data_IF_472770687278
#
_entry.id   IF_472770687278
#
_cell.length_a   1.000
_cell.length_b   1.000
_cell.length_c   1.000
_cell.angle_alpha   90.00
_cell.angle_beta   90.00
_cell.angle_gamma   90.00
#
_symmetry.space_group_name_H-M   'P 1'
#
loop_
_entity.id
_entity.type
_entity.pdbx_description
1 polymer ?
#
# COMPACT_ATOMS: atom_id res chain seq x y z
N UNK A 1 -7.48 17.05 29.31
CA UNK A 1 -7.07 15.82 28.09
C UNK A 1 -7.49 16.87 26.57
N UNK A 2 -6.52 16.83 26.02
CA UNK A 2 -6.74 17.47 25.21
C UNK A 2 -6.57 16.23 23.70
N UNK A 3 -7.83 16.68 23.25
CA UNK A 3 -7.63 15.41 21.72
C UNK A 3 -6.97 15.67 20.55
N UNK A 4 -5.97 15.51 19.58
CA UNK A 4 -4.90 15.36 18.50
C UNK A 4 -5.39 14.71 17.34
N UNK A 5 -5.86 15.01 16.43
CA UNK A 5 -6.25 15.04 15.57
C UNK A 5 -5.22 14.35 14.31
N UNK A 6 -5.18 13.12 13.80
CA UNK A 6 -4.55 12.45 12.83
C UNK A 6 -5.81 12.37 11.65
N UNK A 7 -5.65 13.06 10.66
CA UNK A 7 -6.17 12.99 9.01
C UNK A 7 -5.30 12.20 8.01
N UNK A 8 -5.69 11.18 7.59
CA UNK A 8 -4.62 10.46 6.13
C UNK A 8 -5.61 11.30 5.16
N UNK A 9 -4.21 11.73 4.38
CA UNK A 9 -4.98 12.56 2.93
C UNK A 9 -4.58 11.44 2.17
N UNK A 10 -5.86 11.41 1.36
CA UNK A 10 -6.20 10.60 0.28
C UNK A 10 -6.27 11.20 -1.05
N UNK A 11 -5.89 10.67 -2.16
CA UNK A 11 -6.36 11.54 -3.87
C UNK A 11 -7.74 11.63 -3.78
N UNK A 12 -8.53 11.07 -2.73
CA UNK A 12 -10.26 11.58 -2.83
C UNK A 12 -10.21 12.63 -2.11
N UNK A 13 -10.35 13.72 -2.14
CA UNK A 13 -10.84 14.84 -1.63
C UNK A 13 -11.71 14.89 -1.07
N UNK A 14 -12.99 14.51 -1.39
CA UNK A 14 -13.79 14.52 -0.08
C UNK A 14 -14.22 13.68 1.04
N UNK A 15 -13.22 12.07 0.87
CA UNK A 15 -12.92 11.76 1.88
C UNK A 15 -12.01 12.37 2.80
N UNK A 16 -10.77 12.95 2.56
CA UNK A 16 -10.27 13.86 3.46
C UNK A 16 -11.29 15.10 4.07
N UNK A 17 -12.05 15.99 3.49
CA UNK A 17 -13.01 16.73 4.10
C UNK A 17 -14.07 16.46 5.09
N UNK A 18 -14.71 14.95 4.86
CA UNK A 18 -14.87 14.39 5.77
C UNK A 18 -14.15 14.14 7.09
N UNK A 19 -13.10 13.94 6.96
CA UNK A 19 -12.21 13.65 8.12
C UNK A 19 -12.33 15.04 8.71
N UNK A 20 -11.69 16.04 8.23
CA UNK A 20 -11.46 17.62 8.78
C UNK A 20 -13.05 17.94 9.50
N UNK A 21 -14.66 17.66 8.93
CA UNK A 21 -15.17 17.98 9.26
C UNK A 21 -15.75 17.44 10.97
N UNK A 22 -15.09 16.01 11.21
CA UNK A 22 -15.26 15.23 12.16
C UNK A 22 -14.32 15.48 13.20
N UNK A 23 -12.90 16.44 13.04
CA UNK A 23 -11.64 16.16 13.68
C UNK A 23 -11.69 17.43 14.13
N UNK A 24 -11.74 18.80 13.04
CA UNK A 24 -11.24 20.21 13.58
C UNK A 24 -12.29 20.81 14.64
N UNK A 25 -13.45 20.21 14.77
CA UNK A 25 -14.21 21.47 16.33
C UNK A 25 -14.02 20.57 17.22
N UNK A 26 -13.55 19.29 17.68
CA UNK A 26 -12.93 18.45 18.89
C UNK A 26 -11.66 18.42 18.95
N UNK A 27 -10.56 18.51 18.11
CA UNK A 27 -9.32 18.73 18.55
C UNK A 27 -8.76 19.92 18.75
N UNK A 28 -7.73 19.43 19.46
CA UNK A 28 -6.82 21.22 19.54
C UNK A 28 -6.19 21.15 18.45
N UNK A 29 -5.07 20.46 18.07
CA UNK A 29 -4.62 20.64 16.41
C UNK A 29 -4.92 18.91 15.48
N UNK A 30 -4.75 19.19 14.59
CA UNK A 30 -5.00 18.38 13.45
C UNK A 30 -3.63 18.16 12.93
N UNK A 31 -3.41 17.01 12.45
CA UNK A 31 -2.22 16.74 11.38
C UNK A 31 -2.86 15.59 10.50
N UNK A 32 -2.13 16.32 9.25
CA UNK A 32 -2.16 15.90 7.97
C UNK A 32 -1.28 14.69 7.64
N UNK A 33 -1.65 13.22 6.78
CA UNK A 33 -0.27 12.17 6.58
C UNK A 33 -1.12 12.05 5.88
N UNK A 34 -0.11 11.74 4.44
CA UNK A 34 -0.12 11.08 3.60
C UNK A 34 0.48 9.55 3.40
N UNK A 35 -0.02 8.61 3.94
CA UNK A 35 0.34 7.28 3.65
C UNK A 35 1.06 6.67 2.16
N UNK A 36 1.66 6.43 1.64
CA UNK A 36 2.28 5.70 0.58
C UNK A 36 3.53 4.71 1.02
N UNK A 37 3.10 3.92 0.42
CA UNK A 37 3.80 2.72 1.10
C UNK A 37 3.27 1.45 2.35
N UNK A 38 3.73 0.66 3.00
CA UNK A 38 4.11 0.15 3.83
C UNK A 38 5.27 0.64 4.96
N UNK A 39 4.74 1.35 5.93
CA UNK A 39 5.25 2.20 6.77
C UNK A 39 4.69 1.45 8.12
N UNK A 40 6.13 1.32 8.85
CA UNK A 40 6.10 1.06 10.36
C UNK A 40 5.55 2.38 10.90
N UNK A 41 5.07 2.62 12.47
CA UNK A 41 4.89 3.42 13.39
C UNK A 41 5.91 4.97 12.84
N UNK A 42 7.62 4.15 13.27
CA UNK A 42 8.48 4.81 13.36
C UNK A 42 9.20 5.74 11.85
N UNK A 43 8.50 4.90 10.84
CA UNK A 43 9.22 5.46 9.25
C UNK A 43 7.73 6.93 8.85
N UNK A 44 7.30 7.37 10.45
CA UNK A 44 5.86 8.18 10.25
C UNK A 44 6.11 9.18 10.36
N UNK A 45 6.95 10.49 9.96
CA UNK A 45 7.11 11.68 10.36
C UNK A 45 6.12 12.42 11.18
N UNK A 46 4.87 12.48 10.48
CA UNK A 46 3.67 13.36 11.10
C UNK A 46 2.92 12.60 11.98
N UNK A 47 2.83 11.46 11.76
CA UNK A 47 2.29 10.54 13.46
C UNK A 47 3.37 10.65 14.50
N UNK A 48 4.42 10.81 14.40
CA UNK A 48 5.59 11.08 15.11
C UNK A 48 5.43 12.46 15.74
N UNK A 49 5.57 13.22 14.75
CA UNK A 49 4.71 14.98 15.01
C UNK A 49 3.90 15.30 15.72
N UNK A 50 2.44 14.49 15.62
CA UNK A 50 1.33 13.97 15.95
C UNK A 50 1.73 13.78 17.91
N UNK A 51 2.25 12.47 18.10
CA UNK A 51 3.04 11.99 18.86
C UNK A 51 3.74 12.84 19.92
N UNK A 52 4.19 13.56 19.56
CA UNK A 52 5.24 14.65 20.29
C UNK A 52 4.17 15.56 20.84
N UNK A 53 3.05 15.64 20.68
CA UNK A 53 2.28 17.03 20.81
C UNK A 53 1.37 16.42 22.23
N UNK A 54 1.59 14.72 22.37
CA UNK A 54 0.60 14.19 22.94
C UNK A 54 1.24 14.42 24.51
N UNK A 55 0.66 14.94 25.61
CA UNK A 55 0.77 14.97 26.75
C UNK A 55 0.19 14.30 27.45
N UNK A 56 0.63 13.55 28.92
CA UNK A 56 -0.22 13.30 30.22
C UNK A 56 -2.26 13.18 29.92
N UNK A 57 -2.65 12.01 29.77
CA UNK A 57 -3.89 12.54 30.16
C UNK A 57 -4.83 12.76 28.41
N UNK A 58 -3.68 12.93 27.40
CA UNK A 58 -4.05 13.27 26.19
C UNK A 58 -4.19 12.49 25.01
N UNK A 59 -4.86 11.83 23.82
CA UNK A 59 -5.39 11.34 23.31
C UNK A 59 -5.02 11.40 21.85
N UNK A 60 -4.59 10.76 21.11
CA UNK A 60 -4.46 10.54 19.90
C UNK A 60 -5.69 10.33 19.07
N UNK A 61 -6.31 10.93 18.40
CA UNK A 61 -7.78 10.92 17.54
C UNK A 61 -8.07 11.00 16.20
N UNK A 62 -8.86 9.84 15.87
CA UNK A 62 -8.98 9.74 14.59
C UNK A 62 -10.37 8.97 13.79
N UNK A 63 -11.00 9.71 13.09
CA UNK A 63 -11.97 9.18 12.57
C UNK A 63 -12.71 7.96 12.57
N UNK A 64 -11.70 6.48 11.44
CA UNK A 64 -11.35 5.70 11.95
C UNK A 64 -10.38 4.44 12.24
N UNK A 65 -10.19 3.59 12.29
CA UNK A 65 -8.99 2.78 12.83
C UNK A 65 -8.13 3.08 11.33
N UNK A 66 -8.91 2.83 10.11
CA UNK A 66 -7.79 2.71 8.80
C UNK A 66 -7.89 3.84 7.93
N UNK A 67 -7.88 4.71 9.07
CA UNK A 67 -7.00 6.04 8.86
C UNK A 67 -5.59 6.33 9.70
N UNK A 68 -5.44 4.97 10.77
CA UNK A 68 -3.90 4.88 11.42
C UNK A 68 -3.02 3.89 10.09
N UNK A 69 -3.79 3.30 9.35
CA UNK A 69 -3.15 2.48 8.39
C UNK A 69 -3.66 2.86 6.68
N UNK A 70 -3.66 1.89 6.12
CA UNK A 70 -3.62 1.65 4.57
C UNK A 70 -5.40 1.30 4.86
N UNK A 71 -5.49 0.01 5.26
CA UNK A 71 -6.84 -0.49 5.63
C UNK A 71 -6.69 -0.92 7.47
N UNK A 72 -8.02 -1.56 7.17
CA UNK A 72 -8.26 -1.65 8.47
C UNK A 72 -7.11 -2.58 9.64
N UNK A 73 -6.38 -3.63 8.82
CA UNK A 73 -5.55 -4.67 9.38
C UNK A 73 -4.26 -3.64 10.19
N UNK A 74 -3.22 -3.09 8.84
CA UNK A 74 -2.78 -1.99 9.18
C UNK A 74 -3.05 -0.99 10.46
N UNK A 75 -4.12 -0.46 10.51
CA UNK A 75 -4.76 0.56 11.50
C UNK A 75 -4.73 -0.55 12.88
N UNK A 76 -5.06 -1.36 12.81
CA UNK A 76 -5.36 -2.12 14.65
C UNK A 76 -3.67 -2.52 15.13
N UNK A 77 -2.61 -2.42 13.76
CA UNK A 77 -1.44 -3.01 14.24
C UNK A 77 -0.80 -1.27 14.79
N UNK A 78 -1.09 -0.86 13.72
CA UNK A 78 -0.47 0.83 14.69
C UNK A 78 -1.05 1.29 15.78
N UNK A 79 -2.24 0.95 16.13
CA UNK A 79 -3.45 1.32 17.11
C UNK A 79 -2.36 0.38 18.87
N UNK A 80 -2.22 -0.68 18.09
CA UNK A 80 -1.75 -1.77 19.21
C UNK A 80 -0.69 -1.39 19.78
N UNK A 81 0.68 -0.72 18.31
CA UNK A 81 1.98 -0.26 18.41
C UNK A 81 1.72 1.27 19.46
N UNK A 82 0.62 2.06 19.51
CA UNK A 82 0.77 3.17 20.27
C UNK A 82 0.97 2.72 21.55
N UNK A 83 -0.48 2.07 21.62
CA UNK A 83 -0.90 1.48 23.64
C UNK A 83 0.75 0.34 23.67
N UNK A 84 1.52 0.16 23.23
CA UNK A 84 2.84 -0.20 24.22
C UNK A 84 3.87 0.79 24.17
N UNK A 85 3.41 1.70 23.31
CA UNK A 85 4.00 3.35 23.96
C UNK A 85 3.19 4.11 24.99
N UNK A 86 2.22 3.34 25.43
CA UNK A 86 1.52 3.98 26.24
C UNK A 86 0.50 5.50 26.00
N UNK A 87 0.15 5.42 24.61
CA UNK A 87 -0.58 6.50 24.11
C UNK A 87 -1.64 6.10 23.96
N UNK A 88 -2.97 7.05 24.59
CA UNK A 88 -4.09 6.75 24.55
C UNK A 88 -5.01 6.76 23.08
N UNK A 89 -5.85 6.29 22.59
CA UNK A 89 -6.55 7.16 21.37
C UNK A 89 -8.04 7.09 21.42
N UNK A 90 -8.78 7.93 20.91
CA UNK A 90 -9.90 8.08 20.69
C UNK A 90 -10.44 7.60 19.28
N UNK A 91 -11.02 6.61 19.12
CA UNK A 91 -11.49 6.08 16.98
C UNK A 91 -12.77 6.72 17.52
N UNK A 92 -13.44 7.72 16.49
CA UNK A 92 -14.73 8.21 16.25
C UNK A 92 -16.17 7.07 15.81
N UNK A 93 -15.36 6.59 14.98
CA UNK A 93 -16.81 5.52 14.18
C UNK A 93 -15.87 4.52 13.80
N UNK A 94 -16.68 3.15 13.21
CA UNK A 94 -16.43 2.10 12.88
C UNK A 94 -16.06 0.68 14.27
N UNK A 95 -15.72 -0.39 13.32
CA UNK A 95 -15.24 -1.31 14.49
C UNK A 95 -14.94 -1.41 16.30
N UNK A 96 -13.80 -0.27 16.74
CA UNK A 96 -13.05 0.37 17.24
C UNK A 96 -13.52 1.64 18.00
N UNK A 97 -14.74 1.63 17.69
CA UNK A 97 -15.20 2.78 17.92
C UNK A 97 -15.47 3.29 19.45
N UNK A 98 -14.53 4.16 20.29
CA UNK A 98 -14.62 4.74 21.80
C UNK A 98 -12.89 4.80 22.12
N UNK A 99 -12.67 5.45 23.65
CA UNK A 99 -11.34 5.52 23.83
C UNK A 99 -10.47 4.15 24.73
N UNK A 100 -9.64 4.11 23.77
CA UNK A 100 -8.56 3.35 24.41
C UNK A 100 -7.82 3.71 24.65
N UNK A 101 -7.08 3.24 26.22
CA UNK A 101 -6.38 3.66 27.08
C UNK A 101 -5.06 2.76 27.01
N UNK A 102 -6.24 1.45 26.99
CA UNK A 102 -5.25 0.16 27.02
C UNK A 102 -5.79 -1.41 26.10
N UNK A 103 -4.71 -2.17 26.26
CA UNK A 103 -5.20 -3.11 24.91
C UNK A 103 -6.37 -4.11 25.36
N UNK A 104 -7.43 -3.89 25.40
CA UNK A 104 -8.59 -4.87 25.32
C UNK A 104 -8.68 -5.87 24.56
N UNK A 105 -9.48 -6.97 25.53
CA UNK A 105 -9.84 -8.33 24.43
C UNK A 105 -10.10 -8.22 23.23
N UNK A 106 -11.29 -6.69 23.03
CA UNK A 106 -11.88 -6.91 21.57
C UNK A 106 -10.97 -6.37 20.86
N UNK A 107 -9.99 -6.25 21.49
CA UNK A 107 -9.28 -5.60 19.84
C UNK A 107 -8.31 -6.79 19.68
N UNK A 108 -7.33 -7.51 20.61
CA UNK A 108 -7.08 -9.08 20.39
C UNK A 108 -7.71 -9.74 19.47
N UNK A 109 -9.06 -9.88 19.58
CA UNK A 109 -9.69 -10.71 18.90
C UNK A 109 -10.44 -9.76 17.40
N UNK A 110 -10.13 -8.31 17.16
CA UNK A 110 -10.48 -7.49 16.14
C UNK A 110 -9.32 -7.95 15.44
N UNK A 111 -7.58 -7.66 16.25
CA UNK A 111 -6.38 -8.22 15.29
C UNK A 111 -6.57 -9.57 14.93
N UNK A 112 -6.62 -10.74 15.38
CA UNK A 112 -6.88 -12.22 15.33
C UNK A 112 -8.05 -12.10 13.89
N UNK A 113 -8.93 -11.68 14.20
CA UNK A 113 -9.56 -12.27 12.66
C UNK A 113 -9.27 -11.22 11.60
N UNK A 114 -8.43 -10.32 11.51
CA UNK A 114 -8.20 -9.24 10.90
C UNK A 114 -7.15 -9.82 9.94
N UNK A 115 -6.49 -10.50 10.75
CA UNK A 115 -4.70 -11.78 10.39
C UNK A 115 -5.52 -12.85 9.46
N UNK A 116 -6.65 -13.19 9.94
CA UNK A 116 -7.21 -14.79 9.52
C UNK A 116 -7.36 -14.25 7.84
N UNK A 117 -8.38 -13.46 7.99
CA UNK A 117 -9.10 -12.66 6.85
C UNK A 117 -7.85 -12.31 5.64
N UNK A 118 -6.78 -11.88 6.11
CA UNK A 118 -5.75 -11.50 5.59
C UNK A 118 -4.78 -12.81 4.59
N UNK A 119 -4.69 -13.95 5.65
CA UNK A 119 -4.33 -15.20 5.16
C UNK A 119 -5.47 -15.88 4.54
N UNK A 120 -6.63 -15.47 4.41
CA UNK A 120 -7.67 -16.01 3.67
C UNK A 120 -7.46 -15.05 2.37
N UNK A 121 -6.90 -14.32 2.21
CA UNK A 121 -7.10 -13.77 0.84
C UNK A 121 -5.86 -13.73 0.26
N UNK A 122 -4.74 -14.13 0.76
CA UNK A 122 -3.28 -14.44 0.53
C UNK A 122 -3.49 -15.56 -0.37
N UNK A 123 -4.05 -16.54 0.59
CA UNK A 123 -4.75 -18.21 0.09
C UNK A 123 -5.36 -18.46 -1.11
N UNK A 124 -6.20 -17.56 -1.63
CA UNK A 124 -7.08 -17.45 -2.24
C UNK A 124 -6.59 -16.65 -3.84
N UNK A 125 -5.67 -15.88 -3.46
CA UNK A 125 -4.91 -14.86 -4.51
C UNK A 125 -3.73 -15.86 -5.34
N UNK A 126 -3.33 -16.76 -4.28
CA UNK A 126 -2.01 -18.02 -4.78
C UNK A 126 -2.73 -18.87 -5.50
N UNK A 127 -3.81 -19.07 -5.18
CA UNK A 127 -4.50 -20.38 -5.52
C UNK A 127 -5.10 -20.05 -7.31
N UNK A 128 -5.94 -18.82 -7.21
CA UNK A 128 -6.12 -18.37 -8.21
C UNK A 128 -5.01 -18.42 -9.63
N UNK A 129 -3.93 -17.52 -8.87
CA UNK A 129 -2.79 -17.55 -9.58
C UNK A 129 -2.11 -18.77 -10.23
N UNK A 130 -2.09 -20.11 -9.24
CA UNK A 130 -1.90 -21.07 -9.95
C UNK A 130 -2.65 -22.07 -10.84
N UNK A 131 -3.99 -21.53 -10.64
CA UNK A 131 -4.93 -21.64 -11.22
C UNK A 131 -4.65 -21.61 -12.62
N UNK A 132 -4.68 -20.08 -13.15
CA UNK A 132 -4.52 -19.49 -14.08
C UNK A 132 -3.17 -19.91 -14.98
N UNK A 133 -2.09 -20.14 -14.40
CA UNK A 133 -1.17 -20.87 -15.01
C UNK A 133 -1.23 -22.11 -15.55
N UNK A 134 -1.49 -22.65 -14.90
CA UNK A 134 -1.90 -24.25 -15.20
C UNK A 134 -3.24 -24.06 -16.45
N UNK A 135 -3.65 -22.99 -16.82
CA UNK A 135 -4.39 -22.46 -17.48
C UNK A 135 -3.78 -22.04 -18.76
N UNK A 136 -2.08 -22.06 -18.90
CA UNK A 136 -1.90 -21.39 -19.47
C UNK A 136 -1.56 -19.69 -19.69
N UNK A 137 -2.31 -18.85 -18.55
CA UNK A 137 -2.24 -17.53 -18.22
C UNK A 137 -0.98 -17.34 -17.42
N UNK A 138 -0.40 -16.46 -18.09
CA UNK A 138 0.82 -15.91 -17.45
C UNK A 138 0.37 -14.19 -17.36
N UNK A 139 0.37 -14.12 -15.66
CA UNK A 139 -0.04 -12.72 -15.76
C UNK A 139 1.52 -11.59 -15.77
N UNK A 140 1.46 -10.85 -16.17
CA UNK A 140 2.32 -9.36 -16.59
C UNK A 140 2.16 -8.74 -17.32
N UNK A 141 3.05 -7.77 -17.55
CA UNK A 141 3.09 -7.21 -19.20
C UNK A 141 3.43 -8.00 -20.24
N UNK A 142 2.78 -7.78 -21.19
CA UNK A 142 3.01 -8.31 -22.39
C UNK A 142 4.11 -7.92 -22.56
N UNK A 143 5.13 -8.91 -23.20
CA UNK A 143 6.62 -9.02 -24.07
C UNK A 143 6.34 -7.85 -25.05
N UNK A 144 7.28 -6.96 -25.02
CA UNK A 144 7.32 -5.85 -25.94
C UNK A 144 7.75 -6.63 -27.35
N UNK A 145 8.16 -7.95 -27.07
CA UNK A 145 8.61 -8.34 -28.84
C UNK A 145 7.92 -9.71 -28.29
N UNK A 146 6.68 -9.36 -29.73
CA UNK A 146 6.24 -10.95 -30.09
C UNK A 146 6.72 -11.72 -31.21
N UNK A 147 6.00 -12.78 -31.67
CA UNK A 147 6.94 -13.66 -32.30
C UNK A 147 7.05 -13.37 -33.52
N UNK A 148 6.34 -12.86 -34.08
CA UNK A 148 6.58 -11.94 -35.25
C UNK A 148 8.12 -10.85 -35.56
N UNK A 149 7.75 -10.27 -34.01
CA UNK A 149 8.69 -9.19 -34.37
C UNK A 149 10.00 -9.72 -33.97
N UNK A 150 10.52 -10.60 -33.23
CA UNK A 150 11.59 -11.81 -32.78
C UNK A 150 12.15 -12.39 -34.32
N UNK A 151 10.76 -13.07 -35.34
CA UNK A 151 11.11 -13.38 -36.18
C UNK A 151 12.00 -12.23 -37.67
N UNK A 152 11.43 -10.92 -37.64
CA UNK A 152 11.99 -10.26 -38.09
C UNK A 152 13.35 -9.76 -37.57
N UNK A 153 13.77 -9.41 -36.11
CA UNK A 153 14.69 -9.01 -35.79
C UNK A 153 15.69 -10.18 -36.44
N UNK A 154 15.39 -11.25 -36.63
CA UNK A 154 16.71 -12.22 -36.37
C UNK A 154 16.51 -12.18 -38.10
N UNK A 155 15.78 -12.06 -38.72
CA UNK A 155 16.25 -11.92 -40.05
C UNK A 155 16.49 -10.66 -40.70
N UNK A 156 16.71 -9.85 -40.31
CA UNK A 156 16.99 -8.65 -40.63
C UNK A 156 18.67 -8.60 -40.30
N UNK A 157 18.92 -9.55 -38.70
CA UNK A 157 20.63 -9.80 -38.54
C UNK A 157 21.08 -10.38 -39.94
N UNK A 158 20.27 -11.20 -40.18
CA UNK A 158 21.31 -12.21 -40.62
C UNK A 158 21.43 -11.54 -42.46
N UNK A 159 20.37 -10.70 -42.45
CA UNK A 159 21.05 -9.82 -43.57
C UNK A 159 22.09 -8.58 -43.38
N UNK A 160 22.72 -8.42 -41.87
CA UNK A 160 23.75 -7.99 -41.87
C UNK A 160 23.30 -6.64 -41.14
N UNK A 161 21.98 -6.14 -40.88
CA UNK A 161 21.66 -4.64 -40.47
C UNK A 161 22.28 -4.33 -39.42
N UNK A 162 22.54 -3.23 -39.18
CA UNK A 162 22.89 -2.87 -37.24
C UNK A 162 22.10 -2.85 -36.41
N UNK A 163 22.44 -3.27 -35.05
CA UNK A 163 21.38 -3.29 -34.31
C UNK A 163 20.50 -2.47 -34.19
N UNK A 164 21.13 -0.45 -34.05
CA UNK A 164 20.38 0.53 -34.56
C UNK A 164 19.09 0.57 -35.32
N UNK A 165 19.32 0.08 -36.38
CA UNK A 165 18.69 -0.01 -37.64
C UNK A 165 17.78 -1.05 -37.40
N UNK A 166 17.73 -2.28 -36.92
CA UNK A 166 16.72 -3.14 -36.88
C UNK A 166 15.66 -2.49 -35.61
N UNK A 167 16.24 -1.92 -34.87
CA UNK A 167 15.79 -1.25 -33.37
C UNK A 167 14.37 -0.34 -34.37
N UNK A 168 14.85 0.34 -34.87
CA UNK A 168 14.50 1.91 -35.46
C UNK A 168 13.12 1.25 -36.54
N UNK A 169 13.40 0.15 -37.40
CA UNK A 169 12.16 -0.68 -37.89
C UNK A 169 11.34 -1.24 -37.42
N UNK A 170 11.70 -2.25 -36.17
CA UNK A 170 10.93 -2.73 -35.56
C UNK A 170 9.82 -1.97 -34.73
N UNK A 171 10.56 -1.26 -34.31
CA UNK A 171 10.22 0.05 -33.61
C UNK A 171 10.14 -0.34 -32.00
N UNK A 172 11.66 -1.01 -31.12
CA UNK A 172 11.46 -1.15 -29.63
C UNK A 172 13.19 -0.95 -29.87
N UNK A 173 13.49 -0.77 -28.40
CA UNK A 173 14.48 0.01 -28.11
C UNK A 173 15.80 -0.98 -28.79
N UNK A 174 17.32 -0.47 -28.46
CA UNK A 174 18.05 -1.33 -29.04
C UNK A 174 18.97 -2.20 -27.70
N UNK A 175 18.52 -2.12 -26.63
CA UNK A 175 18.48 -2.98 -25.53
C UNK A 175 17.89 -4.18 -25.61
N UNK A 176 16.49 -4.24 -26.35
CA UNK A 176 15.34 -4.82 -26.51
C UNK A 176 16.01 -5.79 -27.67
N UNK A 177 16.77 -5.76 -28.86
CA UNK A 177 17.02 -5.87 -29.99
C UNK A 177 18.42 -6.93 -29.59
N UNK A 178 19.22 -6.36 -28.40
CA UNK A 178 20.34 -6.95 -27.87
C UNK A 178 20.03 -8.51 -27.57
N UNK A 179 18.74 -7.86 -26.44
CA UNK A 179 18.37 -9.34 -25.93
C UNK A 179 18.06 -10.35 -26.65
N UNK A 180 17.09 -9.81 -27.09
CA UNK A 180 16.66 -10.96 -28.05
C UNK A 180 17.53 -11.88 -28.76
N UNK A 181 18.74 -11.14 -29.51
CA UNK A 181 19.60 -11.97 -30.68
C UNK A 181 20.52 -12.85 -29.79
N UNK A 182 21.01 -12.05 -28.32
CA UNK A 182 21.05 -12.80 -27.49
C UNK A 182 21.01 -14.32 -26.94
N UNK A 183 19.27 -14.22 -26.59
CA UNK A 183 18.50 -15.36 -26.32
C UNK A 183 18.42 -16.22 -27.14
N UNK A 184 18.63 -16.23 -28.39
CA UNK A 184 18.74 -17.19 -29.89
C UNK A 184 19.50 -17.49 -30.11
N UNK A 185 20.96 -17.19 -29.29
CA UNK A 185 22.15 -18.06 -29.66
C UNK A 185 22.60 -18.82 -28.63
N UNK A 186 21.50 -18.85 -27.36
CA UNK A 186 21.54 -20.17 -26.48
C UNK A 186 20.55 -20.88 -26.67
#
# INVERSE_FOLDING_TARGET
MALIGLIRVSTDKQKTRRQHDALDPICLKVFEEKISGKLNTDDRPVLLEALSHIRDGDMLTVQEVDRLGRNLLEGLIVLNDLFQRGVAVKVLEGIAAGEHTERSLILDLALALAEDRRRDIVRKTSNGLEAARQRGRVGGRRPVVDDDKRAAILARRERGESIRTIAAGVKVSVGVVHKTLTDAQH
#
